data_IF_744653023672
#
_entry.id   IF_744653023672
#
_cell.length_a   1.000
_cell.length_b   1.000
_cell.length_c   1.000
_cell.angle_alpha   90.00
_cell.angle_beta   90.00
_cell.angle_gamma   90.00
#
_symmetry.space_group_name_H-M   'P 1'
#
loop_
_entity.id
_entity.type
_entity.pdbx_description
1 polymer ?
#
# COMPACT_ATOMS: atom_id res chain seq x y z
N UNK A 1 4.49 -21.11 -5.86
CA UNK A 1 4.77 -22.86 -6.66
C UNK A 1 3.49 -23.83 -6.31
N UNK A 2 3.87 -23.96 -5.18
CA UNK A 2 2.87 -25.70 -4.27
C UNK A 2 1.62 -25.26 -5.30
N UNK A 3 0.84 -24.58 -5.36
CA UNK A 3 -0.69 -24.45 -5.72
C UNK A 3 -0.66 -24.99 -7.37
N UNK A 4 0.66 -24.30 -8.03
CA UNK A 4 0.20 -24.14 -9.81
C UNK A 4 0.91 -25.72 -10.18
N UNK A 5 1.54 -26.46 -9.40
CA UNK A 5 2.23 -27.94 -8.96
C UNK A 5 0.76 -28.80 -8.58
N UNK A 6 0.16 -28.45 -7.79
CA UNK A 6 -1.18 -29.02 -7.11
C UNK A 6 -0.27 -30.14 -5.82
N UNK A 7 0.91 -29.44 -5.65
CA UNK A 7 1.65 -29.82 -3.95
C UNK A 7 1.27 -29.54 -2.80
N UNK A 8 0.36 -28.69 -2.40
CA UNK A 8 -0.22 -27.73 -1.31
C UNK A 8 -0.68 -26.27 -1.91
N UNK A 9 -0.48 -25.33 -0.41
CA UNK A 9 -1.73 -24.16 -0.59
C UNK A 9 -1.03 -23.52 0.50
N UNK A 10 -0.15 -22.20 0.02
CA UNK A 10 0.43 -21.02 0.56
C UNK A 10 -0.76 -20.58 1.02
N UNK A 11 -1.87 -20.80 1.15
CA UNK A 11 -3.25 -19.98 0.81
C UNK A 11 -3.22 -18.90 2.25
N UNK A 12 -3.34 -19.85 3.82
CA UNK A 12 -3.19 -19.28 5.30
C UNK A 12 -1.78 -17.70 5.43
N UNK A 13 -0.44 -18.35 4.75
CA UNK A 13 0.38 -17.91 4.97
C UNK A 13 -0.05 -16.36 3.80
N UNK A 14 -0.24 -16.40 2.55
CA UNK A 14 -0.68 -15.55 1.79
C UNK A 14 -1.66 -14.76 2.14
N UNK A 15 -2.75 -15.10 2.84
CA UNK A 15 -3.87 -14.41 3.57
C UNK A 15 -3.37 -13.60 4.78
N UNK A 16 -2.22 -13.91 5.30
CA UNK A 16 -1.69 -12.67 6.15
C UNK A 16 -0.71 -11.68 5.99
N UNK A 17 -0.14 -12.32 4.83
CA UNK A 17 0.69 -10.98 4.27
C UNK A 17 -0.26 -10.03 3.76
N UNK A 18 -1.28 -10.44 2.70
CA UNK A 18 -2.21 -8.96 1.80
C UNK A 18 -2.71 -8.40 3.28
N UNK A 19 -2.70 -8.62 4.26
CA UNK A 19 -3.13 -8.15 5.30
C UNK A 19 -1.83 -6.87 6.05
N UNK A 20 -0.88 -6.85 5.80
CA UNK A 20 0.35 -6.79 6.59
C UNK A 20 0.83 -5.40 5.37
N UNK A 21 0.86 -5.76 3.90
CA UNK A 21 1.48 -4.82 2.86
C UNK A 21 0.72 -5.22 1.44
N UNK A 22 0.99 -4.51 0.78
CA UNK A 22 0.54 -4.45 -0.51
C UNK A 22 1.22 -5.62 -1.15
N UNK A 23 0.48 -6.58 -1.70
CA UNK A 23 0.95 -7.73 -2.42
C UNK A 23 0.01 -8.59 -3.57
N UNK A 24 0.76 -8.31 -4.89
CA UNK A 24 0.40 -9.04 -5.90
C UNK A 24 0.28 -10.83 -5.76
N UNK A 25 -0.44 -11.76 -5.88
CA UNK A 25 -0.87 -12.90 -5.84
C UNK A 25 -0.91 -13.66 -7.34
N UNK A 26 -0.46 -14.80 -7.27
CA UNK A 26 -0.24 -15.34 -8.49
C UNK A 26 0.46 -16.96 -8.38
N UNK A 27 -0.13 -17.58 -9.24
CA UNK A 27 0.32 -18.95 -9.18
C UNK A 27 -1.16 -19.73 -8.64
N UNK A 28 -1.41 -20.39 -9.45
CA UNK A 28 -2.61 -21.53 -9.33
C UNK A 28 -4.59 -20.94 -9.38
N UNK A 29 -4.18 -19.95 -10.13
CA UNK A 29 -5.74 -19.30 -9.72
C UNK A 29 -6.12 -19.51 -11.66
N UNK A 30 -7.21 -20.68 -11.51
CA UNK A 30 -7.64 -21.23 -12.87
C UNK A 30 -9.41 -20.52 -12.99
N UNK A 31 -9.87 -19.92 -12.29
CA UNK A 31 -11.05 -19.72 -12.00
C UNK A 31 -11.88 -18.61 -11.49
N UNK A 32 -12.41 -17.98 -11.59
CA UNK A 32 -13.12 -16.32 -11.64
C UNK A 32 -13.88 -16.35 -10.02
N UNK A 33 -14.15 -17.28 -9.32
CA UNK A 33 -14.44 -17.27 -7.79
C UNK A 33 -13.30 -17.36 -7.11
N UNK A 34 -11.93 -17.69 -7.23
CA UNK A 34 -11.06 -18.18 -6.90
C UNK A 34 -9.95 -16.48 -7.01
N UNK A 35 -9.95 -16.05 -7.84
CA UNK A 35 -9.47 -14.93 -8.49
C UNK A 35 -10.04 -13.96 -7.75
N UNK A 36 -11.62 -13.59 -7.40
CA UNK A 36 -12.81 -13.17 -6.74
C UNK A 36 -11.91 -13.23 -4.84
N UNK A 37 -11.96 -14.55 -4.38
CA UNK A 37 -11.37 -14.71 -3.62
C UNK A 37 -9.57 -13.89 -2.89
N UNK A 38 -9.20 -13.77 -3.85
CA UNK A 38 -7.86 -13.46 -3.78
C UNK A 38 -7.87 -11.50 -3.58
N UNK A 39 -8.71 -11.06 -4.59
CA UNK A 39 -9.19 -9.98 -4.36
C UNK A 39 -9.66 -9.08 -3.16
N UNK A 40 -10.66 -10.25 -2.68
CA UNK A 40 -11.12 -10.10 -1.49
C UNK A 40 -10.98 -10.21 -0.23
N UNK A 41 -9.55 -10.80 -0.39
CA UNK A 41 -8.83 -11.06 1.04
C UNK A 41 -7.89 -9.86 1.23
N UNK A 42 -7.92 -9.50 -0.05
CA UNK A 42 -6.63 -7.66 -0.05
C UNK A 42 -5.85 -7.71 -0.89
N UNK A 43 -5.45 -8.99 -2.08
CA UNK A 43 -4.33 -9.05 -2.75
C UNK A 43 -4.55 -7.16 -3.64
N UNK A 44 -4.03 -6.61 -3.55
CA UNK A 44 -3.64 -5.48 -4.57
C UNK A 44 -3.85 -5.55 -5.87
N UNK A 45 -3.30 -6.97 -6.33
CA UNK A 45 -3.48 -7.58 -8.23
C UNK A 45 -3.53 -9.03 -7.69
N UNK A 46 -4.00 -9.67 -8.88
CA UNK A 46 -3.81 -11.03 -8.75
C UNK A 46 -3.08 -11.12 -10.51
N UNK A 47 -2.17 -12.02 -10.68
CA UNK A 47 -1.27 -12.72 -11.44
C UNK A 47 -2.04 -14.00 -12.31
N UNK A 48 -2.64 -13.64 -13.18
CA UNK A 48 -2.76 -14.77 -14.07
C UNK A 48 -1.95 -15.63 -14.87
N UNK A 49 -1.69 -16.84 -14.53
CA UNK A 49 -0.88 -17.61 -15.88
C UNK A 49 -1.46 -18.00 -17.26
N UNK A 50 -1.63 -19.41 -17.49
CA UNK A 50 -2.23 -19.78 -18.21
C UNK A 50 -3.65 -19.94 -18.73
N UNK A 51 -4.01 -19.35 -17.37
CA UNK A 51 -5.62 -19.02 -17.58
C UNK A 51 -5.78 -17.92 -18.02
N UNK A 52 -5.01 -16.78 -18.73
CA UNK A 52 -4.99 -15.24 -18.78
C UNK A 52 -5.71 -15.36 -20.21
N UNK A 53 -6.87 -15.65 -20.61
CA UNK A 53 -7.85 -14.57 -22.14
C UNK A 53 -8.45 -13.79 -21.87
N UNK A 54 -8.89 -13.39 -22.97
CA UNK A 54 -9.88 -12.25 -22.74
C UNK A 54 -11.59 -12.35 -22.29
N UNK A 55 -12.13 -13.72 -21.94
CA UNK A 55 -12.76 -14.36 -21.51
C UNK A 55 -12.94 -13.74 -20.54
N UNK A 56 -11.57 -14.72 -19.24
CA UNK A 56 -11.46 -14.54 -18.30
C UNK A 56 -11.10 -12.76 -17.53
N UNK A 57 -10.47 -12.48 -18.24
CA UNK A 57 -9.96 -11.07 -17.68
C UNK A 57 -10.48 -9.97 -17.86
N UNK A 58 -11.67 -10.09 -18.58
CA UNK A 58 -13.03 -9.13 -19.07
C UNK A 58 -14.13 -9.31 -17.71
N UNK A 59 -13.86 -10.34 -17.21
CA UNK A 59 -14.75 -10.54 -15.66
C UNK A 59 -14.05 -9.98 -14.61
N UNK A 60 -12.94 -9.34 -14.36
CA UNK A 60 -12.33 -9.00 -12.91
C UNK A 60 -11.78 -7.61 -13.75
N UNK A 61 -11.75 -7.06 -12.35
CA UNK A 61 -11.54 -5.30 -12.49
C UNK A 61 -9.94 -4.95 -13.34
N UNK A 62 -9.80 -4.77 -14.11
CA UNK A 62 -8.82 -4.63 -15.43
C UNK A 62 -7.59 -4.20 -14.32
N UNK A 63 -7.76 -2.94 -13.60
CA UNK A 63 -6.55 -2.64 -12.98
C UNK A 63 -5.95 -3.41 -11.73
N UNK A 64 -6.82 -4.51 -11.45
CA UNK A 64 -5.95 -5.53 -10.26
C UNK A 64 -5.74 -6.50 -11.27
N UNK A 65 -5.51 -6.91 -12.48
CA UNK A 65 -5.64 -8.09 -13.10
C UNK A 65 -4.17 -7.62 -13.74
N UNK A 66 -2.90 -8.60 -13.12
CA UNK A 66 -1.93 -8.58 -14.38
C UNK A 66 -1.60 -9.86 -15.08
N UNK A 67 -1.45 -10.01 -16.14
CA UNK A 67 -1.50 -11.36 -17.29
C UNK A 67 0.28 -11.34 -16.86
N UNK A 68 0.60 -12.29 -16.87
CA UNK A 68 2.20 -13.32 -16.87
C UNK A 68 1.84 -13.68 -18.72
N UNK A 69 2.70 -13.13 -19.26
CA UNK A 69 3.22 -13.63 -20.53
C UNK A 69 4.88 -14.07 -20.26
N UNK A 70 5.23 -15.47 -19.97
CA UNK A 70 6.57 -16.49 -20.39
C UNK A 70 7.01 -16.26 -21.58
N UNK A 71 8.16 -15.60 -21.71
CA UNK A 71 8.67 -16.05 -23.15
C UNK A 71 9.96 -16.54 -22.96
N UNK A 72 10.13 -17.65 -23.96
CA UNK A 72 10.81 -18.78 -24.45
C UNK A 72 11.43 -18.54 -26.23
N UNK A 73 12.29 -17.86 -26.03
CA UNK A 73 12.87 -17.55 -27.66
C UNK A 73 11.80 -16.10 -28.12
N UNK A 74 11.24 -15.57 -27.98
CA UNK A 74 10.43 -14.86 -28.18
C UNK A 74 8.68 -15.15 -28.17
N UNK A 75 8.47 -16.56 -28.36
CA UNK A 75 7.41 -17.29 -28.17
C UNK A 75 6.65 -17.22 -26.74
N UNK A 76 5.61 -17.53 -26.77
CA UNK A 76 5.01 -17.60 -25.46
C UNK A 76 4.65 -18.95 -25.14
N UNK A 77 5.22 -19.37 -24.13
CA UNK A 77 4.82 -20.63 -23.66
C UNK A 77 4.45 -20.94 -22.12
N UNK A 78 3.53 -22.36 -22.76
CA UNK A 78 2.51 -22.68 -21.40
C UNK A 78 3.10 -23.96 -20.67
N UNK A 79 1.83 -23.99 -19.22
CA UNK A 79 2.55 -25.16 -18.75
C UNK A 79 3.44 -25.43 -18.06
N UNK A 80 4.09 -24.13 -17.32
CA UNK A 80 5.48 -24.46 -16.47
C UNK A 80 6.29 -24.29 -17.45
N UNK A 81 6.48 -23.38 -18.84
CA UNK A 81 7.53 -23.58 -19.73
C UNK A 81 7.53 -24.73 -20.81
N UNK A 82 6.70 -25.75 -20.69
CA UNK A 82 7.33 -26.96 -21.50
C UNK A 82 6.60 -26.84 -23.00
N UNK A 83 5.57 -26.15 -23.30
CA UNK A 83 4.91 -26.52 -24.30
C UNK A 83 4.76 -24.71 -24.99
N UNK A 84 5.35 -24.56 -26.66
CA UNK A 84 5.47 -23.05 -27.18
C UNK A 84 3.78 -22.76 -27.57
N UNK A 85 3.73 -21.88 -27.74
CA UNK A 85 2.28 -21.35 -28.21
C UNK A 85 2.96 -21.04 -29.78
N UNK A 86 1.65 -20.90 -30.96
CA UNK A 86 2.24 -20.14 -31.87
C UNK A 86 2.00 -18.64 -31.57
N UNK A 87 1.86 -17.93 -30.55
CA UNK A 87 1.15 -16.68 -30.62
C UNK A 87 3.05 -16.05 -30.50
N UNK A 88 3.18 -14.95 -30.87
CA UNK A 88 4.20 -14.25 -30.10
C UNK A 88 3.96 -13.17 -29.28
N UNK A 89 4.71 -13.03 -28.28
CA UNK A 89 4.90 -12.26 -27.18
C UNK A 89 4.18 -11.03 -27.29
N UNK A 90 4.73 -10.21 -28.10
CA UNK A 90 3.41 -8.99 -28.35
C UNK A 90 2.31 -8.99 -28.93
N UNK A 91 2.38 -10.12 -29.49
CA UNK A 91 0.61 -10.12 -30.10
C UNK A 91 -0.02 -10.40 -28.96
N UNK A 92 0.56 -11.42 -27.60
CA UNK A 92 -0.30 -11.57 -26.46
C UNK A 92 -0.40 -10.33 -25.74
N UNK A 93 0.63 -9.07 -25.48
CA UNK A 93 0.48 -8.46 -24.85
C UNK A 93 -0.57 -7.10 -25.42
N UNK A 94 -0.55 -7.38 -26.93
CA UNK A 94 -1.74 -6.84 -27.60
C UNK A 94 -3.05 -7.13 -27.20
N UNK A 95 -3.56 -8.37 -27.78
CA UNK A 95 -4.67 -8.87 -27.40
C UNK A 95 -5.13 -8.63 -25.95
N UNK A 96 -4.33 -8.93 -25.24
CA UNK A 96 -4.64 -8.57 -23.32
C UNK A 96 -4.96 -7.49 -23.04
N UNK A 97 -4.27 -6.26 -23.37
CA UNK A 97 -3.42 -5.17 -22.86
C UNK A 97 -4.92 -3.86 -22.79
N UNK A 98 -6.13 -4.27 -23.27
CA UNK A 98 -7.85 -3.76 -22.72
C UNK A 98 -8.26 -4.09 -21.65
N UNK A 99 -7.71 -5.49 -21.49
CA UNK A 99 -8.43 -6.31 -20.15
C UNK A 99 -7.59 -6.18 -19.20
N UNK A 100 -6.45 -5.57 -19.21
CA UNK A 100 -5.69 -5.73 -17.65
C UNK A 100 -4.79 -4.54 -17.41
N UNK A 101 -4.33 -4.42 -16.15
CA UNK A 101 -3.90 -3.14 -15.49
C UNK A 101 -2.46 -3.32 -15.47
N UNK A 102 -1.71 -4.75 -15.65
CA UNK A 102 -0.31 -5.05 -16.11
C UNK A 102 0.45 -6.63 -16.48
N UNK A 103 1.25 -6.28 -17.16
CA UNK A 103 2.10 -7.63 -17.29
C UNK A 103 3.24 -8.55 -16.92
N UNK A 104 3.37 -9.54 -16.54
CA UNK A 104 4.42 -10.02 -15.96
C UNK A 104 5.08 -10.75 -16.92
N UNK A 105 6.32 -9.98 -17.95
CA UNK A 105 6.92 -10.64 -18.98
C UNK A 105 8.06 -11.64 -18.43
N UNK A 106 7.95 -13.07 -18.33
CA UNK A 106 9.07 -13.69 -17.31
C UNK A 106 9.89 -13.59 -19.04
N UNK A 107 11.33 -13.74 -19.03
CA UNK A 107 12.25 -14.08 -19.94
C UNK A 107 12.88 -15.60 -19.22
N UNK A 108 12.45 -16.60 -19.36
CA UNK A 108 12.45 -17.91 -19.11
C UNK A 108 13.91 -18.00 -18.88
N UNK A 109 14.16 -18.25 -20.63
CA UNK A 109 16.05 -18.38 -20.56
C UNK A 109 16.81 -17.91 -19.89
N UNK A 110 16.55 -16.95 -19.28
CA UNK A 110 17.58 -16.07 -18.10
C UNK A 110 16.99 -16.20 -16.96
N UNK A 111 16.07 -17.02 -16.54
CA UNK A 111 15.06 -17.15 -15.07
C UNK A 111 16.12 -18.09 -13.98
N UNK A 112 16.68 -17.62 -13.49
CA UNK A 112 17.59 -17.86 -12.13
C UNK A 112 18.90 -18.20 -12.67
N UNK A 113 19.49 -18.39 -14.19
CA UNK A 113 20.86 -18.19 -14.79
C UNK A 113 21.95 -17.17 -14.36
N UNK A 114 21.31 -15.92 -13.75
CA UNK A 114 21.54 -14.30 -14.12
C UNK A 114 22.52 -14.46 -15.08
N UNK A 115 22.03 -14.36 -16.35
CA UNK A 115 22.53 -14.12 -17.52
C UNK A 115 22.52 -13.40 -18.51
N UNK A 116 21.89 -11.97 -17.65
CA UNK A 116 21.18 -11.16 -18.29
C UNK A 116 20.03 -11.23 -18.99
N UNK A 117 19.34 -9.78 -19.40
CA UNK A 117 18.21 -10.22 -19.89
C UNK A 117 18.09 -9.59 -21.44
N UNK A 118 16.97 -9.73 -22.28
CA UNK A 118 17.18 -8.94 -23.30
C UNK A 118 16.19 -7.76 -23.17
N UNK A 119 16.60 -6.83 -23.96
CA UNK A 119 16.33 -5.14 -23.76
C UNK A 119 15.45 -5.19 -25.23
N UNK A 120 15.50 -5.67 -26.19
CA UNK A 120 14.55 -4.96 -27.44
C UNK A 120 13.33 -6.09 -27.07
N UNK A 121 13.47 -7.07 -26.54
CA UNK A 121 11.74 -7.88 -26.13
C UNK A 121 10.95 -6.92 -25.18
N UNK A 122 11.76 -5.93 -24.10
CA UNK A 122 11.13 -5.37 -23.11
C UNK A 122 10.57 -4.48 -23.56
N UNK A 123 11.64 -3.58 -24.59
CA UNK A 123 11.28 -2.23 -25.17
C UNK A 123 9.82 -2.28 -26.33
N UNK A 124 10.21 -3.27 -26.98
CA UNK A 124 9.12 -3.73 -28.39
C UNK A 124 7.24 -3.94 -27.20
N UNK A 125 7.52 -4.80 -25.82
CA UNK A 125 6.92 -5.10 -25.38
C UNK A 125 5.66 -3.76 -24.60
N UNK A 126 6.74 -2.74 -23.98
CA UNK A 126 6.33 -1.63 -23.32
C UNK A 126 5.30 -0.41 -24.09
N UNK A 127 6.27 -0.57 -25.70
CA UNK A 127 5.79 0.18 -26.98
C UNK A 127 3.88 -0.32 -26.95
N UNK A 128 3.97 -2.13 -27.51
CA UNK A 128 2.76 -3.05 -27.35
C UNK A 128 1.80 -2.83 -26.35
N UNK A 129 2.25 -2.75 -24.98
CA UNK A 129 0.99 -2.24 -24.19
C UNK A 129 0.67 -1.01 -24.11
N UNK A 130 1.31 0.04 -24.25
CA UNK A 130 0.82 1.13 -24.74
C UNK A 130 0.84 1.92 -23.00
N UNK A 131 -0.52 2.29 -22.70
CA UNK A 131 -0.14 2.63 -20.46
C UNK A 131 -0.46 1.43 -19.78
N UNK A 132 -0.29 0.38 -20.63
CA UNK A 132 0.00 -0.47 -19.49
C UNK A 132 1.00 -1.04 -19.26
N UNK A 133 1.31 -0.95 -17.80
CA UNK A 133 2.54 -1.30 -17.08
C UNK A 133 2.72 -2.80 -17.46
N UNK A 134 4.35 -2.81 -17.74
CA UNK A 134 5.08 -4.04 -17.88
C UNK A 134 5.89 -4.25 -16.66
N UNK A 135 6.18 -4.94 -16.22
CA UNK A 135 6.89 -5.91 -15.16
C UNK A 135 7.74 -6.63 -15.61
N UNK A 136 9.23 -6.60 -16.07
CA UNK A 136 9.74 -7.62 -16.57
C UNK A 136 10.66 -8.43 -15.57
N UNK A 137 11.31 -9.75 -15.42
CA UNK A 137 11.35 -10.62 -14.89
C UNK A 137 12.08 -11.64 -15.69
N UNK A 138 13.33 -12.63 -15.06
CA UNK A 138 13.96 -13.60 -15.18
C UNK A 138 14.98 -12.68 -16.33
N UNK A 139 16.68 -13.16 -15.24
CA UNK A 139 17.80 -12.64 -15.68
C UNK A 139 18.26 -11.21 -15.16
N UNK A 140 17.76 -10.40 -14.65
CA UNK A 140 18.11 -9.38 -13.88
C UNK A 140 19.01 -9.48 -12.65
N UNK A 141 20.15 -9.06 -12.55
CA UNK A 141 21.29 -9.23 -11.58
C UNK A 141 22.23 -8.19 -11.27
N UNK A 142 21.51 -7.00 -11.48
CA UNK A 142 22.55 -5.76 -11.12
C UNK A 142 21.76 -4.71 -10.50
N UNK A 143 21.93 -3.59 -10.13
CA UNK A 143 21.52 -2.13 -10.08
C UNK A 143 20.78 -1.62 -11.51
N UNK A 144 21.94 -1.27 -12.15
CA UNK A 144 21.82 -1.00 -13.12
C UNK A 144 21.08 -1.34 -14.39
N UNK A 145 20.69 -3.00 -14.43
CA UNK A 145 19.46 -3.50 -14.81
C UNK A 145 18.68 -3.15 -14.68
N UNK A 146 18.07 -2.43 -12.79
CA UNK A 146 16.84 -1.84 -12.48
C UNK A 146 16.61 -0.95 -13.33
N UNK A 147 17.55 0.16 -12.98
CA UNK A 147 17.65 1.50 -13.56
C UNK A 147 17.53 1.42 -15.33
N UNK A 148 17.74 0.40 -16.12
CA UNK A 148 17.93 0.59 -17.49
C UNK A 148 15.88 -0.09 -17.64
N UNK A 149 15.56 -1.24 -17.24
CA UNK A 149 14.23 -1.34 -17.42
C UNK A 149 13.32 -0.06 -17.20
N UNK A 150 13.80 1.10 -15.82
CA UNK A 150 12.83 2.16 -15.56
C UNK A 150 12.97 3.42 -17.09
N UNK A 151 14.31 3.32 -16.97
CA UNK A 151 14.41 4.12 -18.32
C UNK A 151 14.05 3.55 -19.55
N UNK A 152 13.37 1.99 -19.83
CA UNK A 152 12.52 1.92 -20.88
C UNK A 152 10.68 1.86 -20.48
N UNK A 153 10.66 2.64 -19.05
CA UNK A 153 9.15 2.43 -18.82
C UNK A 153 8.71 1.03 -18.25
N UNK A 154 9.35 0.39 -17.81
CA UNK A 154 8.94 -1.43 -17.57
C UNK A 154 9.36 -1.47 -15.55
N UNK A 155 8.47 -1.86 -14.90
CA UNK A 155 9.32 -2.24 -13.78
C UNK A 155 10.19 -3.45 -13.66
N UNK A 156 10.77 -3.23 -12.49
CA UNK A 156 11.80 -4.84 -12.18
C UNK A 156 11.06 -5.68 -11.23
N UNK A 157 11.07 -7.15 -11.93
CA UNK A 157 10.73 -8.28 -10.94
C UNK A 157 12.11 -8.66 -10.45
N UNK A 158 12.23 -8.49 -9.31
CA UNK A 158 13.91 -9.05 -8.69
C UNK A 158 14.17 -9.88 -7.71
N UNK A 159 14.45 -11.38 -8.06
CA UNK A 159 14.63 -12.87 -7.06
C UNK A 159 15.94 -12.57 -6.18
N UNK A 160 16.69 -13.63 -7.37
CA UNK A 160 17.78 -14.51 -6.93
C UNK A 160 19.17 -13.32 -6.96
N UNK A 161 19.42 -12.08 -7.28
CA UNK A 161 20.10 -11.07 -7.19
C UNK A 161 20.23 -10.79 -5.78
N UNK A 162 18.73 -10.63 -5.38
CA UNK A 162 18.82 -10.25 -3.67
C UNK A 162 18.90 -11.29 -2.63
N UNK A 163 18.46 -12.67 -2.98
CA UNK A 163 18.16 -13.71 -2.22
C UNK A 163 19.65 -14.09 -2.07
N UNK A 164 20.67 -14.35 -3.10
CA UNK A 164 22.50 -14.30 -2.53
C UNK A 164 22.73 -13.21 -2.55
N UNK A 165 22.56 -11.67 -2.13
CA UNK A 165 23.20 -10.36 -1.88
C UNK A 165 23.93 -10.35 -3.03
N UNK A 166 23.64 -10.47 -3.84
CA UNK A 166 24.49 -9.83 -5.34
C UNK A 166 24.29 -8.50 -5.39
N UNK A 167 23.39 -7.96 -4.79
CA UNK A 167 22.72 -6.57 -5.33
C UNK A 167 21.92 -6.55 -3.63
N UNK A 168 22.29 -4.89 -3.12
CA UNK A 168 21.52 -4.94 -2.20
C UNK A 168 20.02 -4.50 -2.32
N UNK A 169 18.68 -4.80 -1.33
CA UNK A 169 17.72 -4.01 -1.65
C UNK A 169 18.27 -2.32 -2.16
N UNK A 170 18.66 -1.70 -1.44
CA UNK A 170 18.85 -0.01 -1.09
C UNK A 170 19.33 0.17 -2.69
N UNK A 171 20.63 -0.66 -3.14
CA UNK A 171 20.91 0.05 -4.18
C UNK A 171 19.76 -0.43 -5.89
N UNK A 172 18.84 -1.93 -5.34
CA UNK A 172 17.76 -1.90 -6.35
C UNK A 172 17.18 -0.78 -6.40
N UNK A 173 16.29 -0.06 -5.50
CA UNK A 173 15.73 0.94 -5.17
C UNK A 173 16.03 2.12 -5.41
N UNK A 174 17.65 2.54 -5.18
CA UNK A 174 18.15 3.67 -6.09
C UNK A 174 18.47 3.99 -7.40
N UNK A 175 18.38 2.50 -7.83
CA UNK A 175 18.88 2.25 -8.98
C UNK A 175 18.11 3.32 -10.28
N UNK A 176 17.07 3.48 -10.13
CA UNK A 176 15.92 4.64 -11.38
C UNK A 176 16.58 5.75 -10.71
N UNK A 177 16.81 6.52 -9.84
CA UNK A 177 16.98 7.57 -9.18
C UNK A 177 18.23 8.68 -10.48
N UNK A 178 17.53 9.51 -10.70
CA UNK A 178 17.99 10.55 -11.93
C UNK A 178 18.02 12.03 -11.06
N UNK A 179 18.96 12.82 -12.11
CA UNK A 179 18.62 14.27 -11.93
C UNK A 179 19.37 15.03 -10.39
N UNK A 180 20.44 14.14 -9.98
CA UNK A 180 20.80 14.58 -8.89
C UNK A 180 21.27 15.67 -8.55
N UNK A 181 21.29 16.72 -7.59
CA UNK A 181 21.78 17.85 -7.26
C UNK A 181 22.89 17.61 -7.27
N UNK A 182 24.16 18.45 -7.61
CA UNK A 182 25.42 18.41 -6.85
C UNK A 182 25.83 17.56 -7.65
N UNK A 183 24.72 16.19 -8.48
CA UNK A 183 25.68 15.58 -9.23
C UNK A 183 25.49 13.99 -8.05
N UNK A 184 24.92 14.31 -6.36
CA UNK A 184 24.88 13.45 -5.54
C UNK A 184 23.72 13.42 -4.63
N UNK A 185 22.73 14.55 -4.92
CA UNK A 185 21.92 14.68 -3.78
C UNK A 185 20.12 14.43 -4.43
N UNK A 186 19.54 13.72 -3.56
CA UNK A 186 17.77 13.73 -3.56
C UNK A 186 17.38 14.49 -2.59
N UNK A 187 16.23 14.90 -2.32
CA UNK A 187 15.69 15.40 -1.92
C UNK A 187 14.69 14.83 -1.35
N UNK A 188 14.61 14.27 0.34
CA UNK A 188 13.50 13.16 0.79
C UNK A 188 12.84 13.56 1.41
N UNK A 189 11.27 13.88 1.18
CA UNK A 189 10.17 13.74 1.54
C UNK A 189 10.31 12.90 3.17
N UNK A 190 9.99 12.87 4.23
CA UNK A 190 10.10 11.76 5.10
C UNK A 190 8.61 12.49 6.16
N UNK A 191 7.64 11.15 5.91
CA UNK A 191 6.38 11.12 6.16
C UNK A 191 6.02 10.55 7.29
N UNK A 192 5.24 10.16 8.59
CA UNK A 192 4.70 8.94 8.74
C UNK A 192 3.59 8.61 8.33
N UNK A 193 3.27 7.36 8.83
CA UNK A 193 2.23 6.11 8.16
C UNK A 193 0.65 6.67 7.57
N UNK A 194 0.36 7.65 8.11
CA UNK A 194 -0.74 8.53 7.69
C UNK A 194 -0.21 9.35 6.45
N UNK A 195 0.63 10.10 6.51
CA UNK A 195 1.53 10.49 5.00
C UNK A 195 1.77 11.90 5.44
N UNK A 196 1.68 12.20 6.69
CA UNK A 196 1.87 13.46 6.75
C UNK A 196 3.66 14.10 7.13
N UNK A 197 3.74 14.75 6.42
CA UNK A 197 5.19 15.40 6.45
C UNK A 197 5.90 15.80 8.02
N UNK A 198 6.95 14.91 7.96
CA UNK A 198 7.34 15.34 9.43
C UNK A 198 8.77 16.18 8.76
N UNK A 199 9.24 16.03 8.06
CA UNK A 199 10.36 16.85 7.49
C UNK A 199 11.18 16.47 6.25
N UNK A 200 11.73 18.18 5.81
CA UNK A 200 12.72 17.65 4.24
C UNK A 200 14.20 17.14 4.99
N UNK A 201 14.50 16.32 3.96
CA UNK A 201 16.02 15.54 4.36
C UNK A 201 16.94 15.29 3.17
N UNK A 202 18.32 15.49 2.87
CA UNK A 202 18.82 15.13 1.80
C UNK A 202 19.36 13.41 1.82
N UNK A 203 19.10 12.78 0.20
CA UNK A 203 19.63 11.18 0.30
C UNK A 203 20.71 11.04 -0.62
N UNK A 204 21.69 10.88 -0.30
CA UNK A 204 22.53 10.11 -1.12
C UNK A 204 22.11 8.74 -1.83
N UNK A 205 22.96 7.80 -2.52
CA UNK A 205 22.92 6.55 -2.80
C UNK A 205 23.51 5.72 -1.65
N UNK A 206 24.72 6.04 -1.23
CA UNK A 206 24.74 5.88 0.42
C UNK A 206 24.03 5.58 1.22
N UNK A 207 23.20 6.79 1.77
CA UNK A 207 22.63 7.30 2.49
C UNK A 207 21.33 6.27 2.73
N UNK A 208 20.49 5.85 1.32
CA UNK A 208 19.71 5.34 0.70
C UNK A 208 20.00 3.93 1.59
N UNK A 209 20.98 3.34 0.53
CA UNK A 209 21.43 1.68 0.78
C UNK A 209 21.80 1.25 2.77
N UNK A 210 22.24 2.60 2.79
CA UNK A 210 22.33 2.42 4.95
C UNK A 210 21.02 2.64 5.28
N UNK A 211 19.89 3.39 5.01
CA UNK A 211 18.56 3.45 5.43
C UNK A 211 17.99 2.17 5.26
N UNK A 212 18.15 1.55 4.13
CA UNK A 212 17.35 0.53 3.63
C UNK A 212 17.66 -0.76 4.47
N UNK A 213 19.00 -0.94 4.36
CA UNK A 213 19.59 -1.94 5.07
C UNK A 213 19.34 -1.97 6.99
N UNK A 214 19.45 -1.02 7.76
CA UNK A 214 19.61 -0.89 8.90
C UNK A 214 17.83 -0.32 9.10
N UNK A 215 16.64 -0.18 8.09
CA UNK A 215 15.62 0.07 8.30
C UNK A 215 15.31 1.19 9.51
N UNK A 216 15.87 2.34 8.90
CA UNK A 216 16.45 3.38 9.79
C UNK A 216 16.16 4.40 9.06
N UNK A 217 15.88 5.65 9.85
CA UNK A 217 16.03 6.89 8.65
C UNK A 217 17.28 7.76 9.05
N UNK A 218 17.94 7.48 7.96
CA UNK A 218 19.37 7.55 7.60
C UNK A 218 19.28 8.06 6.43
N UNK A 219 20.02 9.67 6.59
CA UNK A 219 19.85 10.93 5.37
C UNK A 219 21.67 11.11 5.45
N UNK A 220 21.93 11.70 4.56
CA UNK A 220 23.16 12.81 4.15
C UNK A 220 23.18 14.03 4.97
N UNK A 221 23.77 14.19 5.53
CA UNK A 221 24.13 15.85 6.40
C UNK A 221 24.78 16.30 5.52
N UNK A 222 24.78 17.31 4.61
CA UNK A 222 25.09 18.85 3.74
C UNK A 222 25.65 19.34 4.52
N UNK A 223 25.53 19.70 5.36
CA UNK A 223 26.48 20.64 6.75
C UNK A 223 27.83 19.68 7.16
N UNK A 224 27.62 18.47 7.66
CA UNK A 224 28.74 17.71 8.19
C UNK A 224 29.18 16.94 7.01
N UNK A 225 28.86 17.20 5.86
CA UNK A 225 29.33 15.83 4.71
C UNK A 225 29.46 14.69 5.47
N UNK A 226 28.30 14.00 6.19
CA UNK A 226 28.27 12.59 6.31
C UNK A 226 27.29 12.01 6.33
N UNK A 227 27.30 11.18 6.61
CA UNK A 227 25.82 10.13 6.97
C UNK A 227 25.10 10.90 8.17
N UNK A 228 24.08 10.77 8.50
CA UNK A 228 23.26 11.24 9.59
C UNK A 228 22.23 9.95 9.84
N UNK A 229 21.90 9.45 11.07
CA UNK A 229 21.47 8.33 11.48
C UNK A 229 21.02 9.49 12.50
N UNK A 230 19.11 9.63 12.12
CA UNK A 230 18.43 10.53 13.29
C UNK A 230 18.06 9.54 14.24
N UNK A 231 18.50 10.39 15.36
CA UNK A 231 17.78 10.12 16.97
C UNK A 231 19.01 9.53 17.78
N UNK A 232 20.37 9.16 17.26
CA UNK A 232 21.21 9.20 17.23
C UNK A 232 22.21 9.91 18.85
N UNK A 233 21.72 10.97 18.62
CA UNK A 233 22.04 11.96 19.56
C UNK A 233 21.22 12.07 20.77
N UNK A 234 19.91 12.30 19.86
CA UNK A 234 18.42 12.23 21.01
C UNK A 234 17.29 11.77 21.75
N UNK A 235 17.87 10.58 21.17
CA UNK A 235 17.07 9.67 21.34
C UNK A 235 15.65 9.48 20.44
N UNK A 236 15.58 10.73 19.71
CA UNK A 236 14.01 10.33 18.82
C UNK A 236 14.47 9.44 17.31
N UNK A 237 14.74 8.51 17.29
CA UNK A 237 14.45 7.33 16.35
C UNK A 237 13.66 7.28 15.29
N UNK A 238 14.06 6.64 14.25
CA UNK A 238 12.92 6.34 13.34
C UNK A 238 13.35 5.24 12.33
N UNK A 239 11.99 4.22 12.65
CA UNK A 239 11.83 3.25 12.10
C UNK A 239 11.38 3.54 10.53
N UNK A 240 12.82 2.96 9.45
CA UNK A 240 12.23 3.00 8.14
C UNK A 240 11.22 1.96 7.67
N UNK A 241 10.09 2.46 7.33
CA UNK A 241 8.69 1.85 7.45
C UNK A 241 8.52 0.88 5.35
N UNK A 242 8.82 2.51 4.11
CA UNK A 242 8.59 2.61 2.82
C UNK A 242 9.62 3.55 2.39
N UNK A 243 10.28 3.34 1.05
CA UNK A 243 10.74 3.80 0.24
C UNK A 243 9.90 4.73 -1.02
N UNK A 244 9.93 5.35 -1.13
CA UNK A 244 9.02 5.50 -2.84
C UNK A 244 9.80 6.64 -3.86
N UNK A 245 9.66 6.26 -4.94
CA UNK A 245 10.43 7.21 -5.84
C UNK A 245 9.17 7.78 -6.24
N UNK A 246 8.88 9.25 -6.86
CA UNK A 246 8.30 10.02 -7.87
C UNK A 246 8.41 9.89 -9.00
N UNK A 247 7.46 10.23 -9.86
CA UNK A 247 7.18 9.86 -11.25
C UNK A 247 8.38 10.27 -12.13
N UNK A 248 8.99 11.23 -12.11
CA UNK A 248 10.53 11.50 -12.99
C UNK A 248 11.69 10.94 -12.16
N UNK A 249 11.69 10.30 -10.75
CA UNK A 249 12.84 9.93 -10.40
C UNK A 249 13.99 10.60 -9.88
N UNK A 250 13.42 12.16 -9.54
CA UNK A 250 14.02 13.10 -9.03
C UNK A 250 14.14 13.46 -7.37
N UNK A 251 13.03 13.07 -6.84
CA UNK A 251 13.19 12.63 -5.20
C UNK A 251 12.61 11.66 -4.63
N UNK A 252 12.49 11.24 -3.39
CA UNK A 252 12.39 10.27 -2.12
C UNK A 252 11.19 10.73 -1.30
N UNK A 253 10.22 9.78 -1.07
CA UNK A 253 9.90 9.81 -0.15
C UNK A 253 9.56 8.76 0.79
N UNK A 254 10.06 8.90 1.78
CA UNK A 254 10.08 7.86 3.14
C UNK A 254 9.18 8.32 4.47
N UNK A 255 8.55 6.74 4.35
CA UNK A 255 7.80 6.62 5.77
C UNK A 255 8.10 5.79 6.27
N UNK A 256 8.23 6.99 7.67
CA UNK A 256 9.08 6.17 9.08
C UNK A 256 7.97 5.92 10.11
N UNK A 257 8.50 5.08 10.78
CA UNK A 257 8.01 5.25 12.53
C UNK A 257 8.37 6.20 13.41
N UNK A 258 8.08 7.05 13.42
CA UNK A 258 8.52 7.94 14.67
C UNK A 258 8.34 7.92 16.13
N UNK A 259 10.09 7.68 16.85
CA UNK A 259 9.96 7.26 18.31
C UNK A 259 10.56 8.47 19.05
N UNK A 260 10.31 8.76 20.56
CA UNK A 260 10.90 9.76 21.03
C UNK A 260 9.71 10.75 20.55
N UNK A 261 10.92 12.37 21.04
CA UNK A 261 9.50 13.44 21.06
C UNK A 261 9.35 14.38 19.70
N UNK A 262 9.48 13.59 18.62
CA UNK A 262 9.30 13.66 17.14
C UNK A 262 10.26 14.27 16.33
N UNK A 263 10.05 14.45 14.78
CA UNK A 263 11.08 14.72 14.06
C UNK A 263 12.06 15.93 14.75
N UNK A 264 11.22 16.64 14.88
CA UNK A 264 11.86 18.18 14.95
C UNK A 264 12.63 18.59 16.13
N UNK A 265 13.89 19.18 16.22
CA UNK A 265 14.85 19.58 17.12
C UNK A 265 13.85 20.31 18.54
N UNK A 266 12.53 21.07 17.94
CA UNK A 266 12.07 21.77 19.08
C UNK A 266 10.92 20.96 19.73
N UNK A 267 11.06 19.78 19.60
CA UNK A 267 10.34 18.56 20.23
C UNK A 267 9.07 18.56 19.67
N UNK A 268 8.48 18.92 19.06
CA UNK A 268 7.30 18.98 17.74
C UNK A 268 7.31 17.50 16.81
N UNK A 269 6.38 17.22 16.87
CA UNK A 269 6.36 15.84 15.59
C UNK A 269 6.60 15.82 14.04
N UNK A 270 7.07 17.54 13.69
CA UNK A 270 7.17 17.50 12.57
C UNK A 270 7.85 19.02 12.62
N UNK A 271 8.41 19.25 11.45
CA UNK A 271 9.51 20.68 11.26
C UNK A 271 8.12 22.06 11.09
N UNK A 272 6.95 21.39 10.54
CA UNK A 272 5.74 22.65 10.63
C UNK A 272 4.60 22.12 11.46
N UNK A 273 3.64 23.04 11.35
CA UNK A 273 2.75 22.61 12.30
C UNK A 273 1.55 21.42 11.69
N UNK A 274 2.16 21.02 12.78
CA UNK A 274 0.72 19.29 12.81
C UNK A 274 -0.77 19.96 12.62
N UNK A 275 -1.38 19.60 11.50
CA UNK A 275 -2.68 20.35 11.24
C UNK A 275 -3.35 19.33 12.20
N UNK A 276 -4.68 19.40 12.60
CA UNK A 276 -5.83 18.32 13.24
C UNK A 276 -6.38 17.47 12.11
N UNK A 277 -6.11 16.17 12.96
CA UNK A 277 -6.48 14.99 12.30
C UNK A 277 -6.91 13.77 13.34
N UNK A 278 -7.72 13.03 12.53
CA UNK A 278 -8.58 11.40 13.12
C UNK A 278 -6.90 11.17 14.01
N UNK A 279 -5.96 11.12 13.95
CA UNK A 279 -4.68 10.50 14.37
C UNK A 279 -4.54 11.22 15.05
N UNK A 280 -4.15 12.68 15.61
CA UNK A 280 -4.03 13.39 16.25
C UNK A 280 -4.93 13.85 17.63
N UNK A 281 -6.22 13.53 17.09
CA UNK A 281 -7.50 13.41 18.36
C UNK A 281 -7.39 11.57 18.75
N UNK A 282 -6.98 10.75 18.15
CA UNK A 282 -7.13 9.56 18.30
C UNK A 282 -5.82 9.61 19.16
N UNK A 283 -4.66 9.84 19.38
CA UNK A 283 -3.51 10.19 20.51
C UNK A 283 -3.85 10.47 21.50
N UNK A 284 -4.88 11.79 21.34
CA UNK A 284 -5.00 12.54 22.57
C UNK A 284 -5.82 11.75 23.43
N UNK A 285 -7.16 11.46 22.73
CA UNK A 285 -7.97 9.97 23.29
C UNK A 285 -7.16 9.13 24.51
N UNK A 286 -6.19 8.79 23.54
CA UNK A 286 -5.55 7.07 24.24
C UNK A 286 -4.67 8.06 25.69
N UNK A 287 -3.98 8.79 25.47
CA UNK A 287 -3.02 9.71 26.40
C UNK A 287 -4.03 10.15 27.46
N UNK A 288 -4.96 11.08 27.07
CA UNK A 288 -6.51 10.95 28.35
C UNK A 288 -6.68 10.03 29.03
N UNK A 289 -6.91 8.19 28.07
CA UNK A 289 -7.47 7.31 29.21
C UNK A 289 -5.96 6.83 30.09
N UNK A 290 -4.96 6.61 29.26
CA UNK A 290 -3.89 6.73 30.42
C UNK A 290 -3.51 7.61 31.42
N UNK A 291 -3.28 9.05 31.33
CA UNK A 291 -3.04 9.88 32.52
C UNK A 291 -4.37 9.60 33.18
N UNK A 292 -5.28 9.51 32.94
CA UNK A 292 -6.54 10.04 33.76
C UNK A 292 -6.91 11.72 34.50
N UNK A 293 -6.72 12.60 34.00
CA UNK A 293 -6.63 13.78 34.63
C UNK A 293 -7.87 13.73 35.14
N UNK A 294 -8.01 14.42 36.24
CA UNK A 294 -9.27 15.00 36.66
C UNK A 294 -10.53 15.75 36.20
N UNK A 295 -11.48 14.71 36.07
CA UNK A 295 -12.68 15.39 35.57
C UNK A 295 -12.45 15.32 33.92
N UNK A 296 -11.73 14.34 33.24
CA UNK A 296 -11.88 14.12 32.45
C UNK A 296 -12.93 13.07 31.60
N UNK A 297 -13.70 13.68 31.13
CA UNK A 297 -14.82 12.73 30.28
C UNK A 297 -14.37 11.71 29.43
N UNK A 298 -13.19 11.70 28.48
CA UNK A 298 -12.61 10.45 27.89
C UNK A 298 -11.98 9.28 29.13
N UNK A 299 -11.90 9.80 30.02
CA UNK A 299 -10.68 8.73 30.89
C UNK A 299 -11.92 8.20 31.65
N UNK A 300 -13.42 9.10 31.92
CA UNK A 300 -14.30 8.30 32.38
C UNK A 300 -15.16 7.39 31.56
N UNK A 301 -15.38 8.05 30.23
CA UNK A 301 -16.07 6.69 29.17
C UNK A 301 -15.17 5.74 28.92
N UNK A 302 -14.17 5.65 28.44
CA UNK A 302 -12.87 4.69 28.88
C UNK A 302 -12.90 3.65 30.01
N UNK A 303 -13.35 3.89 31.03
CA UNK A 303 -13.49 3.09 32.13
C UNK A 303 -14.70 2.53 32.75
N UNK A 304 -15.58 3.45 32.05
CA UNK A 304 -17.39 2.37 31.84
C UNK A 304 -17.89 2.68 30.50
N UNK A 305 -17.75 1.31 30.45
CA UNK A 305 -18.12 0.64 28.82
C UNK A 305 -20.01 0.10 29.22
N UNK A 306 -20.49 0.95 29.79
CA UNK A 306 -22.21 0.99 30.15
C UNK A 306 -22.03 2.60 29.66
N UNK A 307 -21.42 3.34 30.41
CA UNK A 307 -21.87 5.27 30.01
C UNK A 307 -21.49 4.98 28.27
N UNK A 308 -20.14 4.50 27.83
CA UNK A 308 -19.83 4.17 26.62
C UNK A 308 -20.60 3.71 25.48
N UNK A 309 -21.29 2.64 25.89
CA UNK A 309 -22.34 2.13 25.01
C UNK A 309 -23.75 3.03 25.02
N UNK A 310 -24.30 3.82 25.92
CA UNK A 310 -25.09 4.75 26.52
C UNK A 310 -24.95 6.00 25.20
N UNK A 311 -23.66 6.44 25.20
CA UNK A 311 -23.86 7.72 24.75
C UNK A 311 -23.46 7.26 22.79
N UNK A 312 -22.74 6.04 22.97
CA UNK A 312 -23.00 6.15 21.27
C UNK A 312 -24.63 5.55 20.65
N UNK A 313 -25.36 5.21 21.74
CA UNK A 313 -27.12 5.41 21.26
C UNK A 313 -27.24 6.56 21.13
N UNK A 314 -27.23 6.93 22.26
CA UNK A 314 -27.67 8.88 22.09
C UNK A 314 -27.58 9.32 20.61
N UNK A 315 -26.28 9.58 20.46
CA UNK A 315 -25.35 9.76 19.50
C UNK A 315 -25.59 9.43 18.14
N UNK A 316 -26.32 8.14 17.95
CA UNK A 316 -26.89 7.16 17.03
C UNK A 316 -28.00 7.84 16.42
N UNK A 317 -29.04 7.90 17.59
CA UNK A 317 -30.33 8.36 17.63
C UNK A 317 -30.24 9.77 17.20
N UNK A 318 -29.78 10.74 17.57
CA UNK A 318 -29.34 11.85 17.53
C UNK A 318 -29.31 12.41 15.59
N UNK A 319 -27.84 11.75 15.61
CA UNK A 319 -27.35 11.72 13.71
C UNK A 319 -29.25 11.03 12.86
N UNK A 320 -29.49 10.10 13.21
CA UNK A 320 -30.42 9.70 12.73
C UNK A 320 -31.85 10.37 12.56
N UNK A 321 -32.22 11.25 13.59
CA UNK A 321 -33.30 12.27 13.61
C UNK A 321 -32.53 13.69 13.13
N UNK A 322 -31.57 13.96 12.70
CA UNK A 322 -30.64 14.70 12.41
C UNK A 322 -31.20 14.70 10.49
N UNK A 323 -30.69 13.74 10.20
CA UNK A 323 -31.45 12.72 9.01
C UNK A 323 -32.25 13.37 8.17
N UNK A 324 -33.36 12.72 9.05
CA UNK A 324 -35.01 12.68 8.96
C UNK A 324 -35.32 14.41 9.07
N UNK A 325 -34.97 15.08 9.86
CA UNK A 325 -35.34 16.62 9.92
C UNK A 325 -35.16 17.15 8.54
N UNK A 326 -33.36 16.79 7.63
CA UNK A 326 -33.60 17.04 6.40
C UNK A 326 -34.45 16.80 5.64
N UNK A 327 -34.38 15.48 5.43
CA UNK A 327 -35.91 15.03 4.34
C UNK A 327 -36.55 15.25 4.60
N UNK A 328 -37.28 16.27 4.84
CA UNK A 328 -38.10 16.39 5.67
C UNK A 328 -39.04 18.21 4.65
N UNK A 329 -37.67 18.57 4.03
CA UNK A 329 -37.96 19.52 3.29
C UNK A 329 -38.13 21.09 3.82
N UNK A 330 -38.43 20.92 4.97
CA UNK A 330 -38.52 21.74 6.35
C UNK A 330 -37.65 22.48 6.78
N UNK A 331 -36.23 22.67 6.44
CA UNK A 331 -35.22 23.65 6.49
C UNK A 331 -34.97 24.27 5.72
N UNK A 332 -35.52 26.05 5.91
CA UNK A 332 -34.97 26.99 5.06
C UNK A 332 -33.88 27.52 4.44
N UNK A 333 -32.56 26.65 4.80
CA UNK A 333 -31.48 27.04 4.02
C UNK A 333 -30.44 25.66 4.59
N UNK A 334 -30.08 25.42 3.42
CA UNK A 334 -29.12 23.66 3.06
C UNK A 334 -27.74 23.75 4.28
N UNK A 335 -27.55 25.23 4.87
CA UNK A 335 -26.29 25.32 5.89
C UNK A 335 -27.03 24.58 7.43
N UNK A 336 -27.94 25.11 7.43
CA UNK A 336 -28.44 24.84 8.92
C UNK A 336 -28.18 23.52 9.29
N UNK A 337 -29.55 22.47 8.38
CA UNK A 337 -29.35 21.02 8.55
C UNK A 337 -28.28 20.20 7.89
N UNK A 338 -27.02 20.34 7.35
CA UNK A 338 -25.85 20.43 6.76
C UNK A 338 -25.17 20.05 8.17
N UNK A 339 -25.23 21.32 9.08
CA UNK A 339 -24.64 21.65 10.32
C UNK A 339 -25.10 21.04 11.26
N UNK A 340 -26.02 20.42 11.58
CA UNK A 340 -26.58 19.61 12.59
C UNK A 340 -26.23 17.97 12.22
N UNK A 341 -26.45 17.12 11.28
CA UNK A 341 -25.89 16.12 10.47
C UNK A 341 -24.57 16.60 10.69
N UNK A 342 -23.32 16.68 10.48
CA UNK A 342 -21.84 17.30 10.83
C UNK A 342 -21.60 17.50 12.24
N UNK A 343 -22.26 17.83 12.95
CA UNK A 343 -22.14 18.03 14.94
C UNK A 343 -22.34 16.41 15.26
N UNK A 344 -23.34 15.74 14.80
CA UNK A 344 -23.92 14.81 15.31
C UNK A 344 -23.03 13.63 14.40
N UNK A 345 -22.73 13.78 13.47
CA UNK A 345 -21.56 12.91 13.15
C UNK A 345 -20.08 12.63 13.74
N UNK A 346 -20.00 13.93 13.86
CA UNK A 346 -18.32 13.92 15.01
C UNK A 346 -18.26 13.45 15.83
N UNK A 347 -19.39 13.71 17.30
CA UNK A 347 -19.76 13.28 18.56
C UNK A 347 -19.40 11.80 17.94
N UNK A 348 -20.59 10.99 17.19
CA UNK A 348 -20.59 9.26 16.89
C UNK A 348 -19.08 8.75 16.64
N UNK A 349 -18.32 9.84 15.95
CA UNK A 349 -17.39 9.32 15.61
C UNK A 349 -16.25 9.75 16.81
N UNK A 350 -16.11 10.63 17.06
CA UNK A 350 -15.77 10.44 18.72
C UNK A 350 -15.95 9.42 19.86
N UNK A 351 -16.94 9.03 20.02
CA UNK A 351 -17.47 8.08 20.93
C UNK A 351 -16.65 6.57 20.14
N UNK A 352 -17.36 6.69 19.05
CA UNK A 352 -16.00 5.19 17.99
C UNK A 352 -14.59 5.46 18.18
N UNK A 353 -13.81 6.54 18.23
CA UNK A 353 -12.70 6.62 18.65
C UNK A 353 -12.04 5.97 20.24
N UNK A 354 -13.36 6.58 20.87
CA UNK A 354 -13.07 5.99 22.75
C UNK A 354 -13.40 4.74 22.54
N UNK A 355 -14.46 4.25 21.97
CA UNK A 355 -14.48 2.76 21.97
C UNK A 355 -13.44 1.61 21.52
N UNK A 356 -12.71 2.56 20.31
CA UNK A 356 -11.40 1.62 20.04
C UNK A 356 -10.56 1.97 20.66
N UNK A 357 -9.93 2.69 20.83
CA UNK A 357 -8.74 3.24 22.19
C UNK A 357 -9.09 2.52 23.42
N UNK A 358 -10.59 2.38 24.00
CA UNK A 358 -10.52 1.21 25.18
C UNK A 358 -10.32 0.01 24.82
N UNK A 359 -10.07 -0.44 24.11
CA UNK A 359 -9.97 -1.60 23.36
C UNK A 359 -8.37 -2.01 22.82
N UNK A 360 -7.65 -0.86 23.08
CA UNK A 360 -6.19 -0.89 22.54
C UNK A 360 -5.96 -0.59 20.95
N UNK A 361 -7.09 -0.03 20.64
CA UNK A 361 -7.22 0.63 19.02
C UNK A 361 -7.10 1.70 18.83
N UNK A 362 -6.36 2.42 18.10
CA UNK A 362 -6.19 3.73 17.58
C UNK A 362 -7.14 3.66 16.03
N UNK A 363 -6.90 5.16 15.73
CA UNK A 363 -7.73 5.36 14.37
C UNK A 363 -7.28 4.36 12.96
N UNK A 364 -6.06 3.86 13.46
CA UNK A 364 -4.74 3.62 12.70
C UNK A 364 -5.39 1.70 11.77
N UNK A 365 -5.89 1.64 13.02
CA UNK A 365 -6.20 0.44 13.16
C UNK A 365 -7.74 -0.10 12.60
N UNK A 366 -8.88 0.90 12.45
CA UNK A 366 -10.22 1.33 11.87
C UNK A 366 -9.90 1.20 10.51
N UNK A 367 -8.52 2.77 10.21
CA UNK A 367 -8.57 2.68 8.95
C UNK A 367 -7.86 1.41 7.98
N UNK A 368 -6.41 0.84 8.82
CA UNK A 368 -6.30 -0.45 8.23
C UNK A 368 -8.01 -1.14 7.95
N UNK A 369 -9.15 -1.66 9.04
CA UNK A 369 -10.35 -2.27 8.34
C UNK A 369 -10.47 -2.26 7.13
N UNK A 370 -11.02 -0.46 6.94
CA UNK A 370 -12.04 0.30 6.12
C UNK A 370 -10.99 0.50 4.51
N UNK A 371 -9.42 0.44 4.69
CA UNK A 371 -9.09 -0.02 3.55
C UNK A 371 -9.02 -0.78 2.32
N UNK A 372 -8.87 -2.41 3.80
CA UNK A 372 -9.15 -3.17 3.67
C UNK A 372 -10.27 -3.66 2.79
N UNK A 373 -11.44 -3.20 3.22
CA UNK A 373 -12.85 -3.30 2.91
C UNK A 373 -13.24 -2.39 1.46
N UNK A 374 -12.37 -2.00 1.22
CA UNK A 374 -12.80 -1.23 0.25
C UNK A 374 -11.97 -1.97 -0.97
N UNK A 375 -11.03 -2.80 -0.99
CA UNK A 375 -10.18 -3.56 -2.18
C UNK A 375 -11.44 -4.78 -2.23
N UNK A 376 -12.47 -4.94 -1.51
CA UNK A 376 -13.51 -6.22 -2.06
C UNK A 376 -14.37 -5.81 -3.06
N UNK A 377 -13.67 -6.91 -4.03
CA UNK A 377 -14.58 -6.85 -5.31
C UNK A 377 -15.90 -7.80 -5.03
N UNK A 378 -16.62 -8.24 -4.26
CA UNK A 378 -17.83 -8.79 -3.55
C UNK A 378 -18.66 -7.94 -2.52
N UNK A 379 -19.05 -7.34 -2.79
CA UNK A 379 -19.74 -5.92 -1.72
C UNK A 379 -21.30 -7.22 -1.36
N UNK A 380 -21.28 -6.74 0.18
CA UNK A 380 -22.35 -7.46 0.70
C UNK A 380 -23.85 -6.12 0.16
N UNK A 381 -25.15 -6.97 -0.03
CA UNK A 381 -26.17 -6.19 -0.41
C UNK A 381 -25.80 -5.33 1.22
N UNK A 382 -26.38 -3.90 0.75
CA UNK A 382 -27.08 -2.79 1.50
C UNK A 382 -28.48 -3.10 1.85
N UNK A 383 -29.00 -4.03 1.50
CA UNK A 383 -30.21 -4.50 1.64
C UNK A 383 -30.90 -4.43 3.69
N UNK A 384 -31.64 -3.21 4.13
CA UNK A 384 -32.09 -3.73 5.25
C UNK A 384 -32.37 -5.61 5.78
N UNK A 385 -31.73 -5.51 7.00
CA UNK A 385 -32.13 -6.70 7.31
C UNK A 385 -33.24 -7.00 7.65
N UNK A 386 -34.48 -7.72 7.08
CA UNK A 386 -35.59 -8.07 7.54
C UNK A 386 -36.02 -7.87 9.00
N UNK A 387 -37.34 -7.46 9.43
CA UNK A 387 -36.86 -7.75 11.42
C UNK A 387 -37.10 -8.45 11.49
N UNK A 388 -36.27 -9.40 11.94
CA UNK A 388 -36.30 -10.67 12.64
C UNK A 388 -36.97 -10.30 14.36
N UNK A 389 -38.23 -10.52 14.18
CA UNK A 389 -38.99 -10.49 15.16
C UNK A 389 -38.83 -9.90 16.63
N UNK A 390 -38.61 -8.76 17.21
CA UNK A 390 -38.50 -8.35 18.23
C UNK A 390 -40.02 -9.54 19.36
N UNK A 391 -39.62 -10.59 19.45
CA UNK A 391 -40.54 -11.28 20.05
C UNK A 391 -39.38 -12.42 20.81
N UNK A 392 -38.75 -12.09 22.16
CA UNK A 392 -38.24 -13.15 22.86
C UNK A 392 -37.52 -12.59 24.14
#
# INVERSE_FOLDING_TARGET
MDAAMGKGSNAPIIRELVLQAPCRVGGGIRDIDAALAWLDAGAESIVIGTAASVDFCSQLPRDRVIAAVDALRGKVVVEGWQTKTEHGVIDRIKELAPFVGGFLLTQVEHEGGMSGWNEDLVAQAVQAAGSVRITAAGGITTAEDVGRLDQLGADAQVGMALYTNRMSLGEAVGAPLVKAIDGRLWPTVVCDEEGQALGLVWSTRESLEAAVGERRGIYWSRSRNSLWIKGETSGATQALLRVELDCDRDALRFIVRQQGAGFCHTGTPGCWPTPFTLSTLSEVITQRGQEAPEGSGTAKLMGDSALLASKLREETEELIEALQADDDGSSSSDDAGSGQVIHEAADLLYFTLVAAASRGVGVGGLRRELAQRSLRVRRRPMEAKPEEGADR
#
